data_IF_793373031789
#
_entry.id   IF_793373031789
#
_cell.length_a   1.000
_cell.length_b   1.000
_cell.length_c   1.000
_cell.angle_alpha   90.00
_cell.angle_beta   90.00
_cell.angle_gamma   90.00
#
_symmetry.space_group_name_H-M   'P 1'
#
loop_
_entity.id
_entity.type
_entity.pdbx_description
1 polymer ?
#
# COMPACT_ATOMS: atom_id res chain seq x y z
N UNK A 1 -27.23 2.92 -2.28
CA UNK A 1 -27.02 1.48 -2.06
C UNK A 1 -28.38 0.71 -2.39
N UNK A 2 -29.61 0.85 -1.34
CA UNK A 2 -30.75 0.00 -1.49
C UNK A 2 -31.76 0.25 -2.37
N UNK A 3 -31.68 1.52 -3.06
CA UNK A 3 -32.37 1.81 -3.97
C UNK A 3 -31.75 1.19 -5.22
N UNK A 4 -30.40 1.06 -5.51
CA UNK A 4 -29.94 0.42 -6.32
C UNK A 4 -29.91 -1.06 -6.47
N UNK A 5 -29.79 -1.58 -5.48
CA UNK A 5 -30.27 -2.92 -5.29
C UNK A 5 -31.75 -3.70 -5.08
N UNK A 6 -32.30 -2.52 -5.22
CA UNK A 6 -33.63 -2.43 -5.21
C UNK A 6 -34.30 -4.10 -4.17
N UNK A 7 -33.73 -3.46 -2.79
CA UNK A 7 -33.93 -3.99 -1.19
C UNK A 7 -33.58 -2.77 -0.49
N UNK A 8 -34.17 -2.90 1.09
CA UNK A 8 -34.13 -2.10 2.28
C UNK A 8 -32.85 -2.10 2.61
N UNK A 9 -32.92 -0.58 3.55
CA UNK A 9 -31.57 -1.02 4.46
C UNK A 9 -31.22 -1.37 4.88
N UNK A 10 -32.12 -2.13 5.79
CA UNK A 10 -31.66 -3.34 7.04
C UNK A 10 -30.86 -4.06 6.65
N UNK A 11 -31.84 -4.43 5.41
CA UNK A 11 -31.49 -5.72 4.27
C UNK A 11 -29.64 -5.87 4.18
N UNK A 12 -29.52 -4.43 3.43
CA UNK A 12 -28.00 -4.13 3.33
C UNK A 12 -26.93 -3.93 4.20
N UNK A 13 -27.14 -3.35 5.86
CA UNK A 13 -26.12 -3.23 6.56
C UNK A 13 -26.38 -4.16 7.01
N UNK A 14 -27.44 -5.37 7.42
CA UNK A 14 -27.14 -7.06 7.76
C UNK A 14 -26.12 -7.72 6.64
N UNK A 15 -26.27 -7.73 5.32
CA UNK A 15 -25.01 -8.24 4.61
C UNK A 15 -23.96 -7.46 4.86
N UNK A 16 -24.31 -6.22 5.31
CA UNK A 16 -22.33 -6.04 5.69
C UNK A 16 -21.30 -6.11 6.83
N UNK A 17 -22.50 -6.11 7.94
CA UNK A 17 -22.58 -6.89 8.92
C UNK A 17 -22.47 -8.70 8.94
N UNK A 18 -22.90 -9.21 8.26
CA UNK A 18 -22.52 -10.36 8.14
C UNK A 18 -20.96 -10.82 7.50
N UNK A 19 -20.86 -9.98 6.40
CA UNK A 19 -19.48 -10.00 5.97
C UNK A 19 -18.55 -9.78 6.40
N UNK A 20 -18.49 -8.01 7.11
CA UNK A 20 -17.36 -8.14 8.57
C UNK A 20 -17.13 -9.16 9.41
N UNK A 21 -18.38 -9.79 10.40
CA UNK A 21 -18.05 -10.94 11.17
C UNK A 21 -17.56 -12.20 10.39
N UNK A 22 -17.53 -12.42 9.55
CA UNK A 22 -17.32 -13.54 8.71
C UNK A 22 -15.49 -13.06 8.25
N UNK A 23 -15.19 -11.95 8.24
CA UNK A 23 -13.99 -11.30 7.61
C UNK A 23 -13.54 -11.19 6.24
N UNK A 24 -14.54 -11.48 5.87
CA UNK A 24 -14.54 -11.09 4.35
C UNK A 24 -14.30 -9.87 4.22
N UNK A 25 -14.82 -8.67 4.85
CA UNK A 25 -14.65 -7.15 4.78
C UNK A 25 -13.69 -7.07 6.10
N UNK A 26 -12.36 -6.61 6.04
CA UNK A 26 -11.91 -6.22 6.74
C UNK A 26 -11.55 -5.05 7.36
N UNK A 27 -12.35 -3.96 6.48
CA UNK A 27 -11.98 -2.71 7.05
C UNK A 27 -12.96 -2.01 6.33
N UNK A 28 -13.75 -0.79 6.46
CA UNK A 28 -13.82 0.15 5.89
C UNK A 28 -14.20 1.64 6.35
N UNK A 29 -13.58 2.29 5.44
CA UNK A 29 -12.82 3.68 5.11
C UNK A 29 -11.97 4.60 4.45
N UNK A 30 -11.61 5.89 4.74
CA UNK A 30 -10.81 6.77 3.88
C UNK A 30 -9.77 6.10 3.22
N UNK A 31 -9.15 5.97 2.03
CA UNK A 31 -7.98 5.35 1.50
C UNK A 31 -7.11 7.14 1.23
N UNK A 32 -6.29 7.50 1.40
CA UNK A 32 -5.55 8.57 1.25
C UNK A 32 -4.57 8.25 0.45
N UNK A 33 -3.58 9.22 -0.12
CA UNK A 33 -2.21 9.65 -1.21
C UNK A 33 -1.64 9.56 -0.15
N UNK A 34 -0.53 8.68 0.31
CA UNK A 34 1.02 9.05 1.33
C UNK A 34 1.22 10.39 0.78
N UNK A 35 1.69 10.21 -0.26
CA UNK A 35 2.69 11.28 -0.51
C UNK A 35 1.78 12.74 -1.05
N UNK A 36 0.57 12.82 -0.98
CA UNK A 36 -0.26 14.05 -1.05
C UNK A 36 -0.27 14.17 0.07
N UNK A 37 -0.30 13.62 1.55
CA UNK A 37 -0.30 14.10 2.65
C UNK A 37 0.49 14.25 3.62
N UNK A 38 1.62 14.73 2.31
CA UNK A 38 3.41 15.19 2.88
C UNK A 38 4.38 13.68 2.90
N UNK A 39 3.56 12.69 3.33
CA UNK A 39 4.34 11.65 3.88
C UNK A 39 6.08 10.88 2.91
N UNK A 40 6.94 10.66 3.14
CA UNK A 40 7.98 10.51 2.58
C UNK A 40 8.12 9.05 2.81
N UNK A 41 8.20 8.09 1.83
CA UNK A 41 7.67 6.48 1.73
C UNK A 41 8.55 5.94 0.88
N UNK A 42 9.03 4.92 1.41
CA UNK A 42 9.99 3.71 0.53
C UNK A 42 8.99 2.41 0.91
N UNK A 43 9.76 1.29 -0.06
CA UNK A 43 10.16 0.47 0.09
C UNK A 43 11.64 0.05 0.63
N UNK A 44 11.96 -0.79 1.23
CA UNK A 44 13.45 -1.21 2.13
C UNK A 44 13.53 -2.70 2.41
N UNK A 45 14.89 -3.20 2.08
CA UNK A 45 15.08 -4.30 2.33
C UNK A 45 16.54 -4.16 3.29
N UNK A 46 16.24 -5.27 4.12
CA UNK A 46 17.40 -5.62 4.92
C UNK A 46 17.81 -6.80 4.65
N UNK A 47 19.66 -7.04 4.90
CA UNK A 47 20.04 -8.86 5.83
C UNK A 47 20.18 -8.92 6.56
N UNK A 48 19.48 -9.23 7.31
CA UNK A 48 19.63 -9.94 8.77
C UNK A 48 19.97 -11.83 8.72
N UNK A 49 20.47 -11.63 9.76
CA UNK A 49 21.05 -12.82 9.98
C UNK A 49 19.96 -13.93 10.52
N UNK A 50 19.65 -15.16 10.63
CA UNK A 50 18.37 -15.64 10.51
C UNK A 50 18.12 -15.96 12.23
N UNK A 51 19.31 -16.14 12.66
CA UNK A 51 18.76 -15.64 14.75
C UNK A 51 18.47 -14.56 15.36
N UNK A 52 18.70 -13.62 14.31
CA UNK A 52 18.54 -12.43 14.67
C UNK A 52 16.88 -11.39 14.19
N UNK A 53 16.41 -12.78 13.38
CA UNK A 53 15.30 -12.42 12.44
C UNK A 53 13.94 -12.20 13.80
N UNK A 54 13.89 -12.78 14.29
CA UNK A 54 12.60 -12.56 15.48
C UNK A 54 12.98 -11.47 16.31
N UNK A 55 14.05 -10.91 16.70
CA UNK A 55 14.40 -9.51 17.21
C UNK A 55 13.74 -8.32 16.21
N UNK A 56 14.21 -8.32 15.16
CA UNK A 56 14.04 -7.40 14.36
C UNK A 56 13.17 -7.26 13.46
N UNK A 57 12.03 -8.48 13.48
CA UNK A 57 10.58 -8.35 13.31
C UNK A 57 9.87 -7.36 14.25
N UNK A 58 10.40 -7.85 16.31
CA UNK A 58 9.49 -7.07 16.79
C UNK A 58 10.11 -5.71 16.93
N UNK A 59 11.16 -5.44 16.65
CA UNK A 59 11.70 -3.71 16.31
C UNK A 59 11.01 -3.31 14.80
N UNK A 60 10.61 -4.03 13.59
CA UNK A 60 10.67 -3.23 12.33
C UNK A 60 9.23 -2.86 12.81
N UNK A 61 8.44 -4.26 13.56
CA UNK A 61 6.93 -4.07 13.42
C UNK A 61 6.35 -3.12 14.91
N UNK A 62 7.33 -2.45 15.77
CA UNK A 62 6.61 -1.71 16.41
C UNK A 62 6.69 -0.16 15.85
N UNK A 63 7.68 0.03 14.89
CA UNK A 63 7.45 1.41 13.97
C UNK A 63 6.39 1.43 13.22
N UNK A 64 5.75 3.01 14.09
CA UNK A 64 3.92 3.33 13.23
C UNK A 64 3.81 3.35 11.61
N UNK A 65 5.21 3.78 10.98
CA UNK A 65 5.20 3.81 9.91
C UNK A 65 4.92 2.57 8.94
N UNK A 66 5.65 1.83 9.58
CA UNK A 66 5.78 0.23 8.82
C UNK A 66 4.52 -0.36 8.83
N UNK A 67 4.16 -0.83 7.42
CA UNK A 67 2.54 -0.88 6.90
C UNK A 67 3.05 -2.34 6.73
N UNK A 68 3.81 -3.12 6.01
CA UNK A 68 3.80 -4.15 5.37
C UNK A 68 5.22 -4.50 6.00
N UNK A 69 5.50 -6.15 6.16
CA UNK A 69 7.01 -6.56 6.69
C UNK A 69 6.84 -7.92 6.18
N UNK A 70 7.96 -8.40 5.54
CA UNK A 70 7.83 -9.71 4.55
C UNK A 70 9.17 -10.74 4.38
N UNK A 71 9.46 -11.76 5.52
CA UNK A 71 10.53 -12.48 4.61
C UNK A 71 10.59 -13.03 3.25
N UNK A 72 11.74 -12.83 2.61
CA UNK A 72 11.73 -13.25 1.18
C UNK A 72 12.99 -13.96 1.41
N UNK A 73 12.86 -15.11 -0.17
CA UNK A 73 14.13 -16.27 -0.19
C UNK A 73 15.35 -15.06 -1.14
N UNK A 74 16.04 -14.38 -0.40
CA UNK A 74 16.89 -13.45 -1.10
C UNK A 74 18.06 -13.15 0.17
N UNK A 75 18.97 -12.74 0.27
CA UNK A 75 19.77 -12.52 1.03
C UNK A 75 19.56 -11.09 1.70
N UNK A 76 18.86 -10.18 0.94
CA UNK A 76 18.46 -9.39 0.96
C UNK A 76 16.92 -9.93 1.89
N UNK A 77 17.16 -10.56 2.92
CA UNK A 77 15.99 -11.30 3.25
C UNK A 77 14.13 -10.59 4.52
N UNK A 78 14.59 -9.49 4.28
CA UNK A 78 13.97 -8.87 5.44
C UNK A 78 13.20 -7.83 4.56
N UNK A 79 11.86 -7.52 3.77
CA UNK A 79 11.19 -5.93 2.97
C UNK A 79 10.21 -5.92 3.85
N UNK A 80 10.24 -4.58 4.09
CA UNK A 80 9.36 -3.46 4.45
C UNK A 80 9.13 -2.44 3.85
N UNK A 81 8.14 -2.15 3.86
CA UNK A 81 7.40 -0.71 3.39
C UNK A 81 7.01 0.40 4.45
N UNK A 82 8.04 1.64 4.79
CA UNK A 82 7.77 2.41 5.29
C UNK A 82 7.69 3.77 4.93
N UNK A 83 6.80 4.84 5.64
CA UNK A 83 6.05 6.21 5.47
C UNK A 83 7.18 6.79 6.90
N UNK A 84 7.09 7.75 6.43
CA UNK A 84 7.66 9.35 7.41
C UNK A 84 6.76 10.55 7.45
N UNK A 85 6.68 10.60 8.48
CA UNK A 85 5.48 11.86 8.90
C UNK A 85 5.95 13.29 7.97
N UNK A 86 5.37 14.32 7.93
CA UNK A 86 5.96 15.20 7.17
C UNK A 86 6.30 16.05 8.23
N UNK A 87 6.39 16.25 9.26
CA UNK A 87 6.47 16.93 10.50
C UNK A 87 7.27 16.33 11.00
N UNK A 88 8.24 14.45 11.15
CA UNK A 88 9.40 14.50 11.52
C UNK A 88 10.78 14.38 11.60
N UNK A 89 11.27 14.68 13.17
CA UNK A 89 12.31 15.60 12.82
C UNK A 89 13.62 14.68 12.66
N UNK A 90 13.49 13.43 12.34
CA UNK A 90 14.49 12.16 11.81
C UNK A 90 14.22 12.23 10.45
N UNK A 91 13.52 12.55 9.81
CA UNK A 91 13.42 12.01 8.65
C UNK A 91 13.16 10.68 8.07
N UNK A 92 13.14 10.15 6.81
CA UNK A 92 13.30 8.91 5.84
C UNK A 92 14.55 7.81 6.06
N UNK A 93 15.67 8.48 6.09
CA UNK A 93 16.98 7.85 5.96
C UNK A 93 17.45 7.75 7.36
N UNK A 94 17.60 8.57 8.19
CA UNK A 94 17.83 8.34 9.82
C UNK A 94 17.12 7.61 10.68
N UNK A 95 15.60 7.56 10.31
CA UNK A 95 14.45 6.57 10.65
C UNK A 95 15.00 5.07 10.34
N UNK A 96 15.75 4.81 9.16
CA UNK A 96 15.68 3.76 8.62
C UNK A 96 17.28 2.95 8.97
N UNK A 97 18.39 4.25 9.40
CA UNK A 97 19.83 4.03 10.18
C UNK A 97 19.31 3.09 11.20
N UNK A 98 18.35 4.25 11.98
CA UNK A 98 17.91 3.59 13.44
C UNK A 98 17.49 2.32 13.51
N UNK A 99 17.00 1.91 12.82
CA UNK A 99 16.16 0.61 12.32
C UNK A 99 17.23 -0.44 12.01
N UNK A 100 17.97 -0.22 11.05
CA UNK A 100 19.14 -1.12 10.73
C UNK A 100 19.59 -1.44 11.69
N UNK A 101 20.46 -0.61 12.58
CA UNK A 101 21.29 -0.41 13.94
C UNK A 101 21.03 -1.69 15.04
N UNK A 102 19.20 -1.17 14.89
CA UNK A 102 18.67 -1.57 16.15
C UNK A 102 18.50 -2.90 15.54
N UNK A 103 18.60 -3.79 14.22
CA UNK A 103 17.98 -4.64 13.89
C UNK A 103 19.33 -5.51 13.45
N UNK A 104 20.33 -4.96 13.81
CA UNK A 104 21.91 -5.48 13.55
C UNK A 104 22.04 -6.34 12.18
N UNK A 105 20.96 -5.19 11.11
CA UNK A 105 21.48 -5.32 9.81
C UNK A 105 22.54 -5.79 9.44
N UNK A 106 22.69 -6.72 8.37
CA UNK A 106 24.30 -6.42 7.67
C UNK A 106 24.51 -5.41 6.79
N UNK A 107 23.40 -5.28 6.03
CA UNK A 107 23.26 -4.21 4.66
C UNK A 107 21.90 -4.08 4.66
N UNK A 108 21.61 -2.86 4.05
CA UNK A 108 20.11 -2.29 3.46
C UNK A 108 20.36 -1.53 2.19
N UNK A 109 19.20 -1.61 1.58
CA UNK A 109 18.86 -0.78 0.50
C UNK A 109 17.48 0.42 0.63
N UNK A 110 17.61 1.18 0.30
CA UNK A 110 16.21 2.29 0.43
C UNK A 110 15.97 2.26 -1.28
N UNK A 111 14.62 1.80 -1.22
CA UNK A 111 14.04 2.14 -2.90
C UNK A 111 13.06 2.77 -2.65
N UNK A 112 13.32 3.87 -2.54
CA UNK A 112 11.92 4.82 -3.07
C UNK A 112 11.29 4.76 -4.63
N UNK A 113 10.06 5.13 -4.85
CA UNK A 113 9.24 4.95 -6.01
C UNK A 113 9.82 6.04 -6.80
N UNK A 114 10.52 6.29 -7.63
CA UNK A 114 11.10 7.36 -9.13
C UNK A 114 9.72 7.96 -9.65
N UNK A 115 9.58 6.38 -10.51
CA UNK A 115 8.41 6.61 -10.99
C UNK A 115 7.28 5.33 -10.61
N UNK A 116 5.92 5.56 -11.04
CA UNK A 116 4.40 5.19 -10.97
C UNK A 116 3.96 4.69 -12.10
N UNK A 117 4.22 3.24 -12.06
CA UNK A 117 3.19 2.80 -13.65
C UNK A 117 1.72 2.71 -13.77
N UNK A 118 1.53 1.50 -12.59
CA UNK A 118 0.66 0.98 -11.89
C UNK A 118 0.37 0.89 -10.37
N UNK A 119 -0.72 1.57 -10.05
CA UNK A 119 -1.74 1.04 -8.90
C UNK A 119 -3.02 0.50 -8.79
N UNK A 120 -3.16 -0.63 -9.06
CA UNK A 120 -4.47 -0.80 -8.78
C UNK A 120 -4.62 -2.47 -8.95
N UNK A 121 -5.74 -2.75 -7.67
CA UNK A 121 -5.73 -4.33 -7.50
C UNK A 121 -7.24 -4.22 -7.94
N UNK A 122 -7.62 -4.88 -9.29
CA UNK A 122 -8.78 -5.41 -9.90
C UNK A 122 -8.53 -6.67 -9.15
N UNK A 123 -9.27 -7.12 -8.92
CA UNK A 123 -9.21 -9.10 -8.13
C UNK A 123 -10.65 -9.73 -9.44
N UNK A 124 -10.03 -9.92 -10.36
CA UNK A 124 -11.50 -10.86 -11.63
C UNK A 124 -11.57 -12.00 -10.46
N UNK A 125 -12.77 -11.76 -10.17
CA UNK A 125 -13.67 -12.98 -9.90
C UNK A 125 -14.92 -13.02 -10.89
N UNK A 126 -14.52 -12.86 -12.07
CA UNK A 126 -15.39 -13.91 -12.86
C UNK A 126 -15.15 -14.28 -14.19
N UNK A 127 -13.60 -14.63 -14.53
CA UNK A 127 -13.27 -14.89 -15.32
C UNK A 127 -12.84 -14.43 -16.57
N UNK A 128 -13.57 -13.42 -17.04
CA UNK A 128 -14.02 -12.67 -18.03
C UNK A 128 -12.62 -11.78 -19.00
N UNK A 129 -12.10 -12.61 -20.35
CA UNK A 129 -11.18 -12.07 -21.00
C UNK A 129 -10.35 -10.75 -20.38
N UNK A 130 -8.98 -11.11 -20.68
CA UNK A 130 -8.06 -9.61 -20.11
C UNK A 130 -8.30 -8.22 -21.43
N UNK A 131 -8.89 -7.46 -20.54
CA UNK A 131 -9.18 -6.06 -21.16
C UNK A 131 -8.24 -4.98 -20.79
N UNK A 132 -7.03 -5.03 -21.65
CA UNK A 132 -5.79 -3.60 -21.56
C UNK A 132 -7.03 -2.59 -20.79
N UNK A 133 -6.02 -1.91 -19.74
CA UNK A 133 -6.89 -0.39 -19.07
C UNK A 133 -5.86 0.10 -19.83
N UNK A 134 -6.78 1.32 -20.44
CA UNK A 134 -6.59 2.93 -20.18
C UNK A 134 -5.89 3.61 -19.16
N UNK A 135 -5.00 3.85 -18.85
CA UNK A 135 -4.45 4.44 -18.08
C UNK A 135 -4.87 5.97 -18.04
N UNK A 136 -6.54 6.13 -17.31
CA UNK A 136 -6.87 7.72 -17.41
C UNK A 136 -6.28 8.44 -16.44
N UNK A 137 -5.45 9.50 -17.07
CA UNK A 137 -4.72 10.48 -16.02
C UNK A 137 -5.66 11.45 -15.43
N UNK A 138 -5.97 11.42 -14.13
CA UNK A 138 -7.40 11.92 -13.84
C UNK A 138 -6.28 13.87 -13.52
N UNK A 139 -6.93 14.81 -13.65
CA UNK A 139 -6.11 16.03 -12.86
C UNK A 139 -6.90 16.36 -11.80
N UNK A 140 -5.92 17.08 -10.57
CA UNK A 140 -6.10 16.81 -9.40
C UNK A 140 -6.30 18.56 -9.23
N UNK A 141 -7.09 19.22 -8.47
CA UNK A 141 -7.18 20.45 -7.96
C UNK A 141 -5.48 20.15 -6.33
N UNK A 142 -5.29 21.69 -6.38
CA UNK A 142 -4.23 21.83 -5.50
C UNK A 142 -4.84 21.99 -3.99
N UNK A 143 -4.67 21.44 -3.23
CA UNK A 143 -5.23 21.48 -1.75
C UNK A 143 -3.82 21.52 -0.53
N UNK A 144 -3.78 22.81 -0.07
CA UNK A 144 -3.03 22.54 1.22
C UNK A 144 -3.54 22.31 2.40
N UNK A 145 -2.98 21.52 3.33
CA UNK A 145 -3.55 20.58 3.82
C UNK A 145 -3.41 21.61 5.18
N UNK A 146 -4.23 21.87 6.37
CA UNK A 146 -4.61 22.66 7.40
C UNK A 146 -4.92 21.29 8.87
N UNK A 147 -4.70 22.24 9.88
CA UNK A 147 -4.65 20.94 10.68
C UNK A 147 -5.86 20.61 11.16
N UNK A 148 -7.38 21.32 10.65
CA UNK A 148 -9.14 21.06 10.52
C UNK A 148 -8.60 19.60 9.28
N UNK A 149 -7.77 19.96 8.46
CA UNK A 149 -8.39 18.64 7.53
C UNK A 149 -7.29 17.33 8.13
N UNK A 150 -6.56 17.53 9.27
CA UNK A 150 -5.42 16.38 9.66
C UNK A 150 -6.66 15.98 10.74
N UNK A 151 -7.53 16.76 11.07
CA UNK A 151 -8.35 15.96 12.37
C UNK A 151 -9.78 15.13 11.35
N UNK A 152 -10.25 15.67 10.72
CA UNK A 152 -10.90 14.96 9.11
C UNK A 152 -10.22 13.55 8.88
N UNK A 153 -8.81 13.99 8.76
CA UNK A 153 -7.96 12.06 8.21
C UNK A 153 -7.79 11.60 8.99
N UNK A 154 -8.09 11.59 10.72
CA UNK A 154 -7.54 10.81 12.06
C UNK A 154 -8.92 10.11 11.62
N UNK A 155 -9.74 10.62 11.61
CA UNK A 155 -11.26 9.74 11.29
C UNK A 155 -11.85 9.61 10.47
N UNK A 156 -11.96 10.10 9.17
CA UNK A 156 -12.05 9.15 7.97
C UNK A 156 -11.31 8.13 7.82
N UNK A 157 -10.20 7.79 8.75
CA UNK A 157 -9.29 6.48 8.35
C UNK A 157 -9.57 5.68 9.49
N UNK A 158 -10.43 5.64 10.15
CA UNK A 158 -10.81 4.69 11.34
C UNK A 158 -11.90 3.64 10.61
N UNK A 159 -11.92 2.73 10.97
CA UNK A 159 -13.19 1.75 10.39
C UNK A 159 -14.58 2.18 10.33
N UNK A 160 -15.27 2.41 9.69
CA UNK A 160 -16.66 2.52 10.26
C UNK A 160 -17.86 1.83 10.44
N UNK A 161 -18.24 1.40 11.31
CA UNK A 161 -20.13 0.48 12.01
C UNK A 161 -20.49 0.92 10.49
N UNK A 162 -21.38 -0.44 10.05
CA UNK A 162 -22.37 -0.26 9.47
C UNK A 162 -23.70 -0.30 9.69
N UNK A 163 -23.87 1.27 10.45
CA UNK A 163 -25.12 1.83 10.45
C UNK A 163 -25.80 2.53 9.77
N UNK A 164 -26.96 3.27 10.12
CA UNK A 164 -27.83 4.46 9.05
C UNK A 164 -26.99 5.68 9.24
N UNK A 165 -26.62 5.72 10.47
CA UNK A 165 -25.65 6.99 10.26
C UNK A 165 -24.06 6.82 10.81
N UNK A 166 -23.92 5.91 9.68
CA UNK A 166 -22.15 5.82 10.01
C UNK A 166 -21.24 6.65 10.16
N UNK A 167 -21.05 7.78 9.00
CA UNK A 167 -20.15 9.13 9.77
C UNK A 167 -20.82 9.86 11.22
N UNK A 168 -21.62 9.59 11.83
CA UNK A 168 -22.39 10.49 12.96
C UNK A 168 -21.10 10.68 13.98
N UNK A 169 -20.14 10.00 14.10
CA UNK A 169 -19.03 9.83 14.84
C UNK A 169 -18.71 11.11 15.02
N UNK A 170 -18.15 11.33 13.22
CA UNK A 170 -17.18 12.79 12.63
C UNK A 170 -17.88 13.86 12.98
N UNK A 171 -19.41 13.88 12.74
CA UNK A 171 -20.13 15.42 12.76
C UNK A 171 -19.87 15.47 14.28
N UNK A 172 -19.85 15.16 15.24
CA UNK A 172 -20.18 14.96 16.89
C UNK A 172 -18.85 15.08 17.33
N UNK A 173 -17.65 14.37 16.69
CA UNK A 173 -16.44 14.61 17.07
C UNK A 173 -16.01 16.25 17.04
N UNK A 174 -15.79 16.68 15.61
CA UNK A 174 -16.09 17.98 15.18
C UNK A 174 -16.45 18.82 15.42
N UNK A 175 -17.90 18.66 15.93
CA UNK A 175 -18.50 19.95 16.42
C UNK A 175 -19.39 20.09 14.77
N UNK A 176 -19.33 19.55 13.93
CA UNK A 176 -19.71 20.81 12.16
C UNK A 176 -21.44 19.74 12.03
N UNK A 177 -21.32 20.34 10.81
CA UNK A 177 -22.66 19.51 10.34
C UNK A 177 -22.36 18.65 8.76
N UNK A 178 -23.21 18.04 8.19
CA UNK A 178 -22.93 16.47 7.29
C UNK A 178 -22.99 17.53 5.87
N UNK A 179 -23.17 18.42 5.91
CA UNK A 179 -22.30 19.21 4.91
C UNK A 179 -21.24 19.81 4.78
N UNK A 180 -20.50 20.39 5.92
CA UNK A 180 -19.59 20.33 5.99
C UNK A 180 -18.70 19.13 5.69
N UNK A 181 -19.06 18.18 6.48
CA UNK A 181 -18.47 16.83 5.79
C UNK A 181 -18.31 16.51 4.87
N UNK A 182 -18.93 16.09 4.29
CA UNK A 182 -19.19 15.98 3.08
C UNK A 182 -18.79 17.21 1.66
N UNK A 183 -18.80 18.31 1.81
CA UNK A 183 -17.39 19.21 1.03
C UNK A 183 -16.05 19.36 1.72
N UNK A 184 -15.67 18.89 2.45
CA UNK A 184 -14.42 19.00 2.65
C UNK A 184 -13.75 17.47 1.99
N UNK A 185 -14.89 15.93 2.07
CA UNK A 185 -14.40 14.58 1.55
C UNK A 185 -14.55 15.06 -0.17
N UNK A 186 -15.68 16.19 -0.30
CA UNK A 186 -15.30 16.61 -1.82
C UNK A 186 -13.78 16.57 -2.41
N UNK A 187 -13.43 17.79 -1.66
CA UNK A 187 -12.38 18.71 -1.42
C UNK A 187 -10.64 17.83 -1.43
N UNK A 188 -11.13 16.34 -0.51
CA UNK A 188 -10.49 15.47 -0.90
C UNK A 188 -10.06 14.75 -2.06
N UNK A 189 -11.28 14.15 -2.30
CA UNK A 189 -11.18 13.82 -4.03
C UNK A 189 -10.84 14.45 -5.00
N UNK A 190 -11.28 15.50 -4.96
CA UNK A 190 -11.28 16.93 -5.86
C UNK A 190 -9.61 16.54 -6.11
N UNK A 191 -8.41 17.16 -5.29
CA UNK A 191 -7.70 16.91 -4.95
C UNK A 191 -6.75 15.75 -4.71
N UNK A 192 -7.02 14.59 -5.02
CA UNK A 192 -6.82 13.12 -5.21
C UNK A 192 -6.06 12.90 -3.49
N UNK A 193 -6.52 14.03 -2.55
CA UNK A 193 -5.73 13.53 -1.16
C UNK A 193 -6.36 12.56 -0.88
N UNK A 194 -7.51 11.89 -1.13
CA UNK A 194 -8.73 10.73 -1.18
C UNK A 194 -8.62 9.74 -2.11
N UNK A 195 -8.06 8.65 -2.26
CA UNK A 195 -8.23 8.19 -3.34
C UNK A 195 -9.70 7.65 -3.91
N UNK A 196 -10.36 7.12 -2.43
CA UNK A 196 -11.78 6.51 -2.34
C UNK A 196 -11.81 6.66 -1.26
N UNK A 197 -13.25 5.75 -0.59
CA UNK A 197 -13.55 5.42 0.35
C UNK A 197 -14.54 4.04 -0.01
N UNK A 198 -13.65 3.28 1.02
CA UNK A 198 -14.00 1.88 0.66
C UNK A 198 -13.88 0.34 1.42
N UNK A 199 -14.38 -0.41 1.28
CA UNK A 199 -14.36 -1.34 1.89
C UNK A 199 -13.44 -2.51 1.38
N UNK A 200 -12.30 -2.98 2.30
CA UNK A 200 -11.43 -3.89 2.21
C UNK A 200 -11.41 -4.81 2.50
N UNK A 201 -11.33 -5.56 1.47
CA UNK A 201 -11.48 -7.28 1.32
C UNK A 201 -10.39 -7.99 1.74
N UNK A 202 -10.67 -9.37 2.12
CA UNK A 202 -9.89 -10.17 2.69
C UNK A 202 -9.59 -11.33 1.23
N UNK A 203 -8.49 -10.87 0.71
CA UNK A 203 -7.46 -11.30 -0.88
C UNK A 203 -7.85 -12.39 -0.55
N UNK A 204 -7.47 -13.68 1.27
CA UNK A 204 -7.03 -15.21 1.15
C UNK A 204 -8.27 -15.77 0.68
N UNK A 205 -9.36 -15.07 1.54
CA UNK A 205 -10.85 -15.68 1.42
C UNK A 205 -11.68 -15.49 0.02
N UNK A 206 -10.67 -14.58 -0.74
CA UNK A 206 -11.17 -14.23 -2.45
C UNK A 206 -10.81 -15.27 -3.90
N UNK A 207 -9.45 -16.33 -3.41
CA UNK A 207 -9.90 -16.64 -3.90
C UNK A 207 -7.62 -16.56 -4.29
N UNK A 208 -7.07 -15.61 -4.38
CA UNK A 208 -5.91 -15.35 -4.66
C UNK A 208 -4.81 -15.93 -3.62
N UNK A 209 -4.01 -17.14 -4.07
CA UNK A 209 -3.36 -17.50 -3.04
C UNK A 209 -1.92 -17.29 -3.70
N UNK A 210 -1.56 -16.81 -4.81
CA UNK A 210 -0.25 -16.85 -5.63
C UNK A 210 0.47 -15.55 -5.38
N UNK A 211 1.53 -15.19 -4.88
CA UNK A 211 1.78 -13.40 -5.15
C UNK A 211 3.33 -13.94 -5.34
N UNK A 212 4.03 -12.88 -6.10
CA UNK A 212 5.38 -12.48 -6.50
C UNK A 212 5.37 -11.08 -7.19
N UNK A 213 6.46 -10.68 -6.26
CA UNK A 213 6.95 -9.23 -6.27
C UNK A 213 8.42 -9.90 -7.47
N UNK A 214 8.08 -9.51 -8.90
CA UNK A 214 9.26 -9.37 -9.50
C UNK A 214 10.15 -8.48 -10.05
N UNK A 215 11.45 -8.92 -9.44
CA UNK A 215 12.38 -7.31 -10.24
C UNK A 215 12.81 -7.50 -11.47
N UNK A 216 12.99 -6.64 -12.46
CA UNK A 216 13.78 -6.85 -13.47
C UNK A 216 14.91 -5.43 -13.51
N UNK A 217 16.08 -5.91 -14.11
CA UNK A 217 16.99 -5.04 -14.54
C UNK A 217 16.56 -5.15 -15.94
N UNK A 218 16.29 -3.54 -16.05
CA UNK A 218 16.10 -2.60 -17.44
C UNK A 218 17.10 -1.34 -17.91
N UNK A 219 17.22 -1.48 -19.08
CA UNK A 219 17.88 -0.49 -19.19
C UNK A 219 16.74 1.31 -19.06
N UNK A 220 17.57 1.93 -18.20
CA UNK A 220 16.83 3.17 -17.53
C UNK A 220 16.57 3.86 -18.88
N UNK A 221 16.90 4.11 -19.76
CA UNK A 221 16.51 4.99 -20.42
C UNK A 221 14.78 4.78 -21.99
N UNK A 222 14.89 3.26 -21.80
CA UNK A 222 13.98 2.96 -22.13
C UNK A 222 12.45 2.08 -21.15
N UNK A 223 12.96 2.65 -19.61
CA UNK A 223 12.34 2.18 -18.18
C UNK A 223 10.54 3.24 -18.57
N UNK A 224 10.33 3.98 -19.59
CA UNK A 224 8.82 4.77 -19.57
C UNK A 224 8.56 3.48 -20.76
N UNK A 225 8.58 3.16 -21.59
CA UNK A 225 7.92 1.76 -22.30
C UNK A 225 8.18 0.80 -21.91
N UNK A 226 9.52 -0.11 -21.21
CA UNK A 226 9.12 -1.07 -20.82
C UNK A 226 8.27 -1.10 -19.60
N UNK A 227 7.89 -0.20 -18.61
CA UNK A 227 7.14 -0.06 -17.57
C UNK A 227 5.75 0.31 -17.78
N UNK A 228 5.11 0.64 -18.71
CA UNK A 228 4.09 1.01 -19.44
C UNK A 228 3.56 -0.87 -19.75
N UNK A 229 4.26 -1.54 -20.90
CA UNK A 229 4.48 -2.88 -21.47
C UNK A 229 3.80 -3.79 -19.77
N UNK A 230 4.98 -3.73 -19.25
CA UNK A 230 5.15 -4.62 -17.46
C UNK A 230 3.04 -4.32 -16.77
N UNK A 231 3.09 -2.96 -16.96
CA UNK A 231 1.73 -2.45 -16.13
C UNK A 231 0.41 -2.81 -17.18
N UNK A 232 0.64 -3.08 -18.19
CA UNK A 232 -0.35 -3.22 -18.57
C UNK A 232 -1.49 -5.00 -18.60
N UNK A 233 -0.52 -5.49 -17.98
CA UNK A 233 -1.14 -6.85 -17.55
C UNK A 233 -2.38 -6.42 -16.25
N UNK A 234 -2.99 -7.60 -16.71
CA UNK A 234 -4.14 -7.27 -15.73
C UNK A 234 -3.78 -8.06 -14.25
N UNK A 235 -2.93 -8.96 -14.42
CA UNK A 235 -2.67 -9.55 -13.33
C UNK A 235 -1.59 -8.60 -12.41
N UNK A 236 -1.21 -7.51 -13.39
CA UNK A 236 -0.03 -6.88 -12.43
C UNK A 236 -0.99 -5.95 -11.66
N UNK A 237 -0.79 -5.99 -10.33
CA UNK A 237 -1.70 -4.98 -9.45
C UNK A 237 -0.64 -3.32 -9.21
N UNK A 238 0.39 -3.84 -8.95
CA UNK A 238 1.27 -2.57 -8.47
C UNK A 238 2.62 -2.58 -9.83
N UNK A 239 3.27 -1.77 -10.31
CA UNK A 239 4.45 -1.30 -10.93
C UNK A 239 5.32 -0.30 -11.08
N UNK A 240 6.44 -0.29 -10.50
CA UNK A 240 7.30 1.07 -10.09
C UNK A 240 9.07 0.62 -10.52
N UNK A 241 9.12 1.99 -10.80
CA UNK A 241 10.43 2.06 -11.70
C UNK A 241 11.22 2.43 -9.67
N UNK A 242 12.90 2.36 -9.44
CA UNK A 242 13.35 2.65 -8.19
C UNK A 242 14.94 1.88 -8.62
N UNK A 243 15.24 2.68 -7.71
CA UNK A 243 16.81 3.25 -8.20
C UNK A 243 17.75 2.16 -8.15
N UNK A 244 18.75 1.65 -8.59
CA UNK A 244 19.69 0.64 -8.68
C UNK A 244 20.81 1.14 -7.93
N UNK A 245 21.48 0.32 -6.87
CA UNK A 245 22.71 -0.28 -5.89
C UNK A 245 23.86 -0.60 -6.23
N UNK A 246 24.88 -0.71 -6.25
CA UNK A 246 26.23 -1.57 -6.49
C UNK A 246 25.51 -3.30 -6.26
N UNK A 247 25.46 -3.49 -5.27
CA UNK A 247 24.36 -4.81 -4.66
C UNK A 247 22.97 -5.00 -4.94
N UNK A 248 22.36 -3.77 -5.82
CA UNK A 248 21.15 -4.17 -6.13
C UNK A 248 21.18 -3.56 -7.61
N UNK A 249 21.27 -4.35 -8.85
CA UNK A 249 20.92 -3.85 -9.89
C UNK A 249 19.30 -3.88 -10.49
N UNK A 250 18.25 -4.24 -9.81
CA UNK A 250 17.15 -4.47 -10.42
C UNK A 250 16.46 -3.22 -10.18
N UNK A 251 15.90 -2.79 -11.01
CA UNK A 251 15.14 -1.09 -11.15
C UNK A 251 13.68 -1.06 -11.78
N UNK A 252 12.97 -2.11 -12.17
CA UNK A 252 11.69 -2.38 -12.61
C UNK A 252 10.90 -3.18 -11.30
N UNK A 253 10.18 -2.99 -10.62
CA UNK A 253 9.35 -3.93 -10.07
C UNK A 253 7.98 -4.23 -10.52
N UNK A 254 7.31 -5.22 -10.68
CA UNK A 254 6.49 -5.50 -10.74
C UNK A 254 5.56 -6.71 -9.39
N UNK A 255 4.46 -6.31 -8.98
CA UNK A 255 3.73 -6.98 -8.01
C UNK A 255 2.82 -8.26 -8.97
N UNK A 256 2.64 -9.01 -8.83
CA UNK A 256 1.88 -10.37 -9.68
C UNK A 256 1.04 -11.14 -8.62
N UNK A 257 -0.29 -10.97 -9.53
CA UNK A 257 -1.40 -12.14 -8.06
C UNK A 257 -1.59 -13.03 -9.18
N UNK A 258 -1.50 -14.49 -8.60
CA UNK A 258 -2.07 -15.46 -9.70
C UNK A 258 -3.22 -16.01 -8.67
N UNK A 259 -3.63 -16.80 -9.04
CA UNK A 259 -4.95 -18.32 -8.25
C UNK A 259 -3.78 -19.05 -8.09
N UNK A 260 -2.75 -19.77 -8.54
CA UNK A 260 -1.90 -20.54 -8.15
C UNK A 260 -0.38 -19.90 -8.65
N UNK A 261 0.89 -20.46 -8.42
CA UNK A 261 2.03 -20.20 -8.94
C UNK A 261 2.27 -20.73 -10.09
N UNK A 262 1.54 -21.17 -10.71
CA UNK A 262 1.84 -22.02 -12.36
C UNK A 262 1.07 -20.68 -12.95
N UNK A 263 0.16 -19.90 -12.65
CA UNK A 263 -0.57 -18.93 -13.33
C UNK A 263 0.04 -17.59 -13.06
N UNK A 264 0.96 -17.19 -11.89
CA UNK A 264 1.89 -16.48 -11.73
C UNK A 264 3.15 -16.45 -12.64
N UNK A 265 3.98 -17.98 -12.85
CA UNK A 265 5.21 -18.11 -13.71
C UNK A 265 4.77 -17.54 -14.62
N UNK A 266 3.19 -18.41 -15.40
CA UNK A 266 2.93 -17.66 -17.08
C UNK A 266 2.50 -16.39 -16.78
N UNK A 267 2.50 -15.60 -16.19
CA UNK A 267 2.31 -14.17 -16.09
C UNK A 267 4.11 -13.55 -16.25
N UNK A 268 4.85 -14.13 -15.34
CA UNK A 268 6.13 -13.78 -15.66
C UNK A 268 6.65 -14.10 -16.71
N UNK A 269 6.62 -15.00 -17.49
CA UNK A 269 7.20 -15.30 -18.60
C UNK A 269 6.31 -14.85 -19.84
N UNK A 270 4.54 -14.52 -19.95
CA UNK A 270 4.38 -13.33 -20.64
C UNK A 270 4.56 -11.75 -20.84
N UNK A 271 5.41 -11.38 -19.52
CA UNK A 271 5.79 -10.11 -19.42
C UNK A 271 7.19 -9.97 -19.79
N UNK A 272 7.99 -11.57 -19.28
CA UNK A 272 9.11 -11.29 -20.42
C UNK A 272 9.39 -11.58 -21.66
N UNK A 273 8.55 -11.99 -22.46
CA UNK A 273 8.55 -12.13 -23.71
C UNK A 273 8.22 -10.67 -24.51
N UNK A 274 7.59 -9.64 -23.39
CA UNK A 274 7.17 -8.30 -24.50
C UNK A 274 8.25 -7.51 -23.45
N UNK A 275 9.10 -7.78 -23.12
CA UNK A 275 9.95 -6.28 -22.53
C UNK A 275 11.33 -6.71 -22.54
N UNK A 276 12.49 -5.77 -22.82
CA UNK A 276 13.83 -6.28 -23.15
C UNK A 276 14.42 -5.76 -21.50
N UNK A 277 15.00 -6.61 -21.54
CA UNK A 277 15.65 -6.72 -19.89
C UNK A 277 17.00 -7.83 -19.92
N UNK A 278 17.93 -7.54 -18.89
CA UNK A 278 19.26 -8.34 -18.40
C UNK A 278 19.14 -9.42 -17.87
N UNK A 279 17.98 -9.03 -16.73
CA UNK A 279 18.18 -10.26 -15.47
C UNK A 279 16.49 -9.92 -15.20
N UNK A 280 16.24 -10.69 -14.33
CA UNK A 280 14.97 -10.85 -13.65
C UNK A 280 15.06 -11.94 -12.26
N UNK A 281 14.56 -11.43 -11.35
CA UNK A 281 14.15 -12.71 -10.46
C UNK A 281 12.54 -12.21 -9.33
N UNK A 282 11.98 -13.50 -8.93
CA UNK A 282 10.70 -13.05 -8.28
C UNK A 282 11.18 -13.74 -7.09
N UNK A 283 10.85 -12.78 -6.01
CA UNK A 283 10.92 -12.62 -4.73
C UNK A 283 9.27 -13.07 -4.31
N UNK A 284 9.31 -14.21 -4.18
CA UNK A 284 8.11 -15.09 -3.28
C UNK A 284 8.05 -14.49 -1.96
N UNK A 285 6.90 -14.06 -1.01
CA UNK A 285 6.92 -14.41 0.71
C UNK A 285 6.90 -15.31 0.40
N UNK A 286 8.47 -15.69 1.85
CA UNK A 286 7.94 -16.81 2.97
C UNK A 286 7.30 -16.88 4.19
N UNK A 287 7.26 -15.83 4.26
CA UNK A 287 6.30 -15.02 5.43
C UNK A 287 5.71 -13.62 5.74
N UNK A 288 4.43 -13.65 5.96
CA UNK A 288 3.96 -12.12 6.23
C UNK A 288 4.38 -11.99 8.18
N UNK A 289 4.70 -11.09 8.33
CA UNK A 289 4.83 -10.33 9.51
C UNK A 289 4.12 -9.40 9.91
N UNK A 290 3.83 -8.53 8.96
CA UNK A 290 2.72 -7.25 9.30
C UNK A 290 2.44 -7.07 7.76
N UNK A 291 0.94 -6.94 7.72
CA UNK A 291 0.24 -6.24 6.94
C UNK A 291 -0.76 -5.61 7.42
N UNK A 292 -0.48 -3.83 7.75
CA UNK A 292 -1.55 -3.58 8.68
C UNK A 292 -1.76 -2.36 7.52
N UNK A 293 -2.19 -1.21 7.40
CA UNK A 293 -2.23 0.45 7.34
C UNK A 293 -1.52 1.31 8.01
N UNK A 294 -1.29 2.08 7.59
CA UNK A 294 -0.45 3.09 8.70
C UNK A 294 -1.80 4.18 8.76
N UNK A 295 -1.65 4.88 10.05
CA UNK A 295 -2.99 5.96 11.07
C UNK A 295 -2.14 6.63 10.45
N UNK A 296 -2.38 7.87 9.40
CA UNK A 296 -1.63 9.04 9.47
C UNK A 296 -2.02 10.03 10.64
N UNK A 297 -0.89 10.89 10.82
CA UNK A 297 -0.76 11.87 11.91
C UNK A 297 -1.00 11.56 13.50
N UNK A 298 -0.83 10.27 13.53
CA UNK A 298 -1.30 9.43 14.58
C UNK A 298 -0.23 10.04 15.71
N UNK A 299 -0.61 10.17 17.05
CA UNK A 299 0.91 10.68 17.91
C UNK A 299 1.97 9.25 18.11
N UNK A 300 1.81 8.34 17.67
CA UNK A 300 2.79 7.24 17.24
C UNK A 300 4.19 7.53 17.05
N UNK A 301 4.30 8.31 16.11
CA UNK A 301 5.30 8.27 15.35
C UNK A 301 6.09 9.96 15.97
N UNK A 302 5.65 10.90 16.52
CA UNK A 302 6.00 11.39 17.74
C UNK A 302 6.48 10.40 19.05
N UNK A 303 6.16 9.94 19.13
CA UNK A 303 6.15 9.07 20.87
C UNK A 303 7.71 8.12 19.92
N UNK A 304 7.64 7.38 18.78
CA UNK A 304 8.60 6.98 18.61
C UNK A 304 10.15 7.51 18.69
N UNK A 305 9.83 8.60 17.51
CA UNK A 305 10.96 9.39 17.29
C UNK A 305 11.54 10.02 19.07
N UNK A 306 10.73 10.35 19.60
CA UNK A 306 11.29 11.02 21.03
C UNK A 306 12.20 9.40 21.63
N UNK A 307 11.47 8.33 21.42
CA UNK A 307 12.32 7.46 22.20
C UNK A 307 13.57 6.80 21.32
N UNK A 308 13.57 7.29 19.72
CA UNK A 308 14.75 7.03 19.39
C UNK A 308 15.92 8.12 18.91
N UNK A 309 15.35 9.42 19.07
CA UNK A 309 16.52 10.37 19.20
C UNK A 309 17.29 11.22 20.21
N UNK A 310 18.53 9.84 20.65
CA UNK A 310 19.20 9.99 21.48
C UNK A 310 20.45 9.24 20.85
#
# INVERSE_FOLDING_TARGET
>A
MANELHTTEERVLEILNEAKRDGIIRQTSAIFDTKKLGYKSSLVAFEIEEKDIPNAVKILNSHPGISHNYERNHSFNIWFTIAIAPNSNLGLEKSIEILAKKTNAKNYIILPTLKLFKISVKLDTTNKEEKQEKLIQKSFTNLDLSESHYKFIKLLQQDIEFKSEPFKFIVDELNISYDELFTTVQEFINSGVMRRFASILNHRKAGFSANAMVVWDIDEKKSQDIGEIAASFSAVSHCYLRPQYPNWKYNLFTMIHGKTEDDTQKTIEDIANKIEYRDKMALYSSKEFKKVRIIYFSDEFENWEKENNN
#
